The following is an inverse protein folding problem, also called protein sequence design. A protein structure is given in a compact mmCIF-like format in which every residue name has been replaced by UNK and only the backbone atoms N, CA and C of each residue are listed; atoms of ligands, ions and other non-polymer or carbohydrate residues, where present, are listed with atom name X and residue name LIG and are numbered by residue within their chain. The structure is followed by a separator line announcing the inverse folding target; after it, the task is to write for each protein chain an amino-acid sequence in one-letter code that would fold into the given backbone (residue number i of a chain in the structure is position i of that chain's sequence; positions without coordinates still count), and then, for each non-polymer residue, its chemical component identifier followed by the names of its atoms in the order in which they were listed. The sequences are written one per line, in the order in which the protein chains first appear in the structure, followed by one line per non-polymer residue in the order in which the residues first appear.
data_IF_128821127073
#
_entry.id   IF_128821127073
#
_cell.length_a   1.000
_cell.length_b   1.000
_cell.length_c   1.000
_cell.angle_alpha   90.00
_cell.angle_beta   90.00
_cell.angle_gamma   90.00
#
_symmetry.space_group_name_H-M   'P 1'
#
loop_
_entity.id
_entity.type
_entity.pdbx_description
1 polymer ?
#
# COMPACT_ATOMS: atom_id res chain seq x y z
N UNK A 1 8.36 4.30 -1.73
CA UNK A 1 9.34 4.90 -0.71
C UNK A 1 9.86 4.02 0.22
N UNK A 2 10.60 3.21 0.23
CA UNK A 2 11.03 1.93 1.21
C UNK A 2 10.79 2.16 2.07
N UNK A 3 10.16 1.11 3.40
CA UNK A 3 10.23 1.58 5.12
C UNK A 3 11.46 1.21 4.72
N UNK A 4 12.46 1.92 5.91
CA UNK A 4 13.65 1.45 6.48
C UNK A 4 13.91 0.03 7.14
N UNK A 5 13.17 -1.03 6.37
CA UNK A 5 13.38 -2.36 7.02
C UNK A 5 14.60 -2.44 8.30
N UNK A 6 14.30 -2.70 9.53
CA UNK A 6 16.03 -3.26 10.16
C UNK A 6 16.34 -4.43 9.70
N UNK A 7 17.60 -4.98 9.64
CA UNK A 7 18.23 -5.84 9.13
C UNK A 7 17.36 -7.35 9.78
N UNK A 8 17.17 -6.90 10.97
CA UNK A 8 16.11 -7.93 11.98
C UNK A 8 15.03 -8.03 11.51
N UNK A 9 14.35 -7.32 10.84
CA UNK A 9 12.58 -7.80 10.95
C UNK A 9 13.27 -8.49 9.32
N UNK A 10 14.09 -8.10 8.07
CA UNK A 10 14.78 -9.06 7.49
C UNK A 10 15.10 -10.20 7.77
N UNK A 11 15.58 -10.57 8.64
CA UNK A 11 16.21 -12.11 8.95
C UNK A 11 15.05 -12.88 9.34
N UNK A 12 14.12 -12.29 10.23
CA UNK A 12 12.90 -12.91 10.43
C UNK A 12 11.96 -13.15 9.69
N UNK A 13 11.82 -12.23 8.65
CA UNK A 13 10.68 -12.57 7.16
C UNK A 13 11.52 -13.81 6.56
N UNK A 14 12.91 -13.45 6.33
CA UNK A 14 13.58 -14.91 5.73
C UNK A 14 13.50 -16.38 6.38
N UNK A 15 13.48 -15.97 7.29
CA UNK A 15 13.01 -17.29 8.30
C UNK A 15 11.80 -17.66 8.10
N UNK A 16 10.74 -16.86 8.00
CA UNK A 16 9.31 -17.14 7.78
C UNK A 16 9.24 -17.93 6.46
N UNK A 17 9.74 -17.22 5.23
CA UNK A 17 9.71 -17.43 4.12
C UNK A 17 10.64 -19.41 4.02
N UNK A 18 11.91 -19.35 4.54
CA UNK A 18 12.38 -20.53 4.37
C UNK A 18 11.53 -21.85 5.26
N UNK A 19 10.85 -21.35 6.57
CA UNK A 19 10.09 -22.06 7.48
C UNK A 19 8.69 -22.78 6.11
N UNK A 20 8.39 -21.90 5.65
CA UNK A 20 6.62 -22.22 4.81
C UNK A 20 7.26 -22.58 3.12
N UNK A 21 8.49 -22.74 3.30
CA UNK A 21 8.74 -22.45 1.31
C UNK A 21 8.00 -21.45 0.72
N UNK A 22 7.95 -20.51 0.85
CA UNK A 22 7.50 -19.65 0.08
C UNK A 22 8.57 -19.10 -0.75
N UNK A 23 8.11 -18.73 -2.13
CA UNK A 23 8.72 -17.99 -3.20
C UNK A 23 8.66 -16.67 -3.16
N UNK A 24 10.04 -16.12 -3.60
CA UNK A 24 9.96 -14.70 -3.47
C UNK A 24 10.79 -14.26 -1.86
N UNK A 25 10.94 -13.07 -2.09
CA UNK A 25 12.40 -12.33 -1.16
C UNK A 25 13.19 -11.47 -1.83
N UNK A 26 13.14 -10.41 -1.49
CA UNK A 26 14.15 -8.83 -1.58
C UNK A 26 13.82 -8.63 -2.81
N UNK A 27 12.77 -7.82 -3.25
CA UNK A 27 12.19 -6.75 -4.51
C UNK A 27 12.26 -7.53 -5.97
N UNK A 28 10.60 -7.23 -6.50
CA UNK A 28 10.22 -6.20 -7.93
C UNK A 28 9.24 -6.50 -8.16
N UNK A 29 7.98 -7.26 -7.10
CA UNK A 29 6.77 -7.08 -7.77
C UNK A 29 6.18 -6.91 -5.96
N UNK A 30 4.69 -6.25 -5.59
CA UNK A 30 4.85 -5.74 -4.56
C UNK A 30 4.02 -6.85 -3.75
N UNK A 31 4.64 -8.48 -3.33
CA UNK A 31 4.31 -9.34 -2.53
C UNK A 31 5.61 -9.25 -2.01
N UNK A 32 5.28 -9.88 -0.81
CA UNK A 32 6.48 -9.97 -0.12
C UNK A 32 7.15 -11.58 -0.15
N UNK A 33 6.43 -12.86 -0.35
CA UNK A 33 6.26 -13.77 -0.91
C UNK A 33 5.29 -14.46 -1.61
N UNK A 34 5.13 -15.58 -1.71
CA UNK A 34 4.34 -16.30 -3.09
C UNK A 34 4.13 -17.46 -2.14
N UNK A 35 3.04 -18.48 -1.87
CA UNK A 35 3.11 -20.07 -1.88
C UNK A 35 2.39 -20.26 -3.09
N UNK A 36 3.33 -21.77 -3.84
CA UNK A 36 3.23 -22.07 -5.04
C UNK A 36 2.26 -23.48 -4.45
N UNK A 37 1.28 -23.69 -4.91
CA UNK A 37 0.66 -25.01 -4.87
C UNK A 37 0.63 -26.20 -5.76
N UNK A 38 0.17 -27.32 -5.59
CA UNK A 38 -0.25 -27.60 -6.82
C UNK A 38 -0.94 -27.84 -8.10
N UNK A 39 -0.67 -27.82 -8.88
CA UNK A 39 -1.10 -27.05 -10.36
C UNK A 39 -0.39 -25.96 -10.76
N UNK A 40 0.31 -25.57 -10.09
CA UNK A 40 1.02 -24.03 -10.57
C UNK A 40 0.19 -22.95 -10.13
N UNK A 41 -0.72 -23.10 -8.96
CA UNK A 41 -1.69 -22.04 -8.14
C UNK A 41 -0.61 -21.06 -6.91
N UNK A 42 -0.40 -20.07 -7.83
CA UNK A 42 0.45 -18.83 -7.00
C UNK A 42 -0.61 -18.04 -6.22
N UNK A 43 -0.49 -17.99 -4.57
CA UNK A 43 -1.32 -17.22 -4.00
C UNK A 43 -0.27 -16.06 -3.18
N UNK A 44 -0.31 -15.15 -3.39
CA UNK A 44 0.26 -13.72 -2.70
C UNK A 44 0.11 -13.82 -1.21
N UNK A 45 1.36 -13.56 -0.52
CA UNK A 45 1.66 -13.60 0.60
C UNK A 45 1.86 -12.11 1.19
N UNK A 46 1.82 -11.49 2.21
CA UNK A 46 2.33 -10.65 2.81
C UNK A 46 3.21 -11.15 4.53
N UNK A 47 4.07 -10.77 4.62
CA UNK A 47 5.00 -11.34 5.81
C UNK A 47 4.88 -10.66 6.68
N UNK A 48 5.10 -10.37 8.03
CA UNK A 48 5.17 -9.29 9.03
C UNK A 48 5.75 -10.42 10.17
N UNK A 49 7.12 -9.73 10.89
CA UNK A 49 7.20 -10.25 12.20
C UNK A 49 6.86 -9.32 13.24
N UNK A 50 6.35 -9.39 14.59
CA UNK A 50 6.70 -9.13 15.95
C UNK A 50 7.03 -9.52 17.04
N UNK A 51 7.74 -8.79 17.65
CA UNK A 51 8.28 -9.26 19.39
C UNK A 51 8.05 -8.54 20.29
N UNK A 52 6.91 -7.82 19.93
CA UNK A 52 5.93 -6.70 20.79
C UNK A 52 4.68 -7.29 20.77
N UNK A 53 4.02 -7.11 22.09
CA UNK A 53 2.52 -7.37 22.25
C UNK A 53 1.58 -5.92 22.11
N UNK A 54 2.27 -4.79 21.20
CA UNK A 54 1.50 -4.01 20.95
C UNK A 54 0.99 -3.69 19.95
N UNK A 55 1.39 -4.49 18.60
CA UNK A 55 0.16 -4.80 17.30
C UNK A 55 1.05 -5.09 16.64
N UNK A 56 0.71 -5.41 15.21
CA UNK A 56 1.53 -6.23 13.96
C UNK A 56 1.63 -4.31 13.55
N UNK A 57 2.69 -3.75 13.01
CA UNK A 57 2.86 -2.83 12.43
C UNK A 57 2.40 -2.62 10.98
N UNK A 58 2.30 -2.10 9.84
CA UNK A 58 2.08 -2.14 8.46
C UNK A 58 2.66 -1.67 7.48
N UNK A 59 2.34 -0.22 7.36
CA UNK A 59 3.34 1.09 6.95
C UNK A 59 3.33 1.94 7.50
N UNK A 60 4.08 3.33 6.82
CA UNK A 60 4.24 4.43 7.75
C UNK A 60 2.99 5.37 7.40
N UNK A 61 3.15 5.76 6.00
CA UNK A 61 2.04 6.18 5.52
C UNK A 61 1.02 5.44 4.94
N UNK A 62 0.17 4.66 5.27
CA UNK A 62 -0.88 4.10 4.58
C UNK A 62 -1.79 4.96 3.34
N UNK A 63 -2.02 4.71 2.80
CA UNK A 63 -2.66 5.02 1.51
C UNK A 63 -3.39 3.85 0.53
N UNK A 64 -3.93 4.47 -0.43
CA UNK A 64 -5.05 3.97 -1.41
C UNK A 64 -4.03 2.74 -1.72
N UNK A 65 -3.02 2.63 -3.17
CA UNK A 65 -2.29 1.60 -3.02
C UNK A 65 -1.67 0.74 -2.43
N UNK A 66 -1.57 0.62 -0.95
CA UNK A 66 -1.31 -0.52 -0.09
C UNK A 66 -2.57 -0.75 0.07
N UNK A 67 -3.94 -0.34 0.25
CA UNK A 67 -5.20 -1.36 0.19
C UNK A 67 -5.43 -2.11 -0.80
N UNK A 68 -4.97 -1.52 -2.45
CA UNK A 68 -4.91 -2.43 -3.31
C UNK A 68 -4.20 -3.49 -3.68
N UNK A 69 -3.18 -2.88 -2.95
CA UNK A 69 -1.86 -4.59 -2.56
C UNK A 69 -2.06 -5.41 -1.72
N UNK A 70 -2.87 -5.18 -0.41
CA UNK A 70 -3.24 -6.02 0.67
C UNK A 70 -4.44 -6.74 0.34
N UNK A 71 -5.36 -6.24 -0.86
CA UNK A 71 -6.33 -7.22 -1.17
C UNK A 71 -6.27 -7.91 -2.13
N UNK A 72 -7.02 -9.23 -1.34
CA UNK A 72 -6.65 -10.97 -2.23
C UNK A 72 -5.23 -11.20 -1.63
N UNK A 73 -4.77 -10.74 -0.73
CA UNK A 73 -3.51 -10.89 0.10
C UNK A 73 -3.69 -12.69 1.47
N UNK A 74 -2.57 -13.53 1.73
CA UNK A 74 -2.70 -14.02 2.84
C UNK A 74 -1.88 -13.50 3.52
N UNK A 75 -1.96 -13.49 4.99
CA UNK A 75 -1.11 -12.80 5.72
C UNK A 75 0.02 -14.07 6.86
N UNK A 76 0.73 -13.95 6.56
CA UNK A 76 1.70 -14.86 7.68
C UNK A 76 2.57 -13.85 8.52
N UNK A 77 2.31 -14.11 10.21
CA UNK A 77 2.82 -13.33 11.05
C UNK A 77 3.53 -14.21 11.71
N UNK A 78 5.21 -13.39 12.11
CA UNK A 78 5.73 -14.66 12.74
C UNK A 78 5.58 -13.80 14.22
N UNK A 79 5.23 -14.59 15.12
CA UNK A 79 5.65 -14.09 16.65
C UNK A 79 6.63 -14.71 17.27
N UNK A 80 7.75 -13.68 17.57
CA UNK A 80 8.98 -13.89 18.39
C UNK A 80 9.15 -13.70 19.85
N UNK A 81 9.61 -14.45 20.15
CA UNK A 81 10.51 -13.90 21.67
C UNK A 81 11.89 -13.30 21.75
N UNK A 82 12.56 -12.20 21.57
CA UNK A 82 13.56 -11.77 21.32
C UNK A 82 13.61 -11.87 20.14
N UNK A 83 15.36 -12.10 19.64
CA UNK A 83 15.43 -11.66 18.64
C UNK A 83 14.99 -12.87 17.26
N UNK A 84 15.49 -13.91 17.61
CA UNK A 84 15.33 -15.39 16.78
C UNK A 84 14.60 -16.28 16.92
N UNK A 85 13.88 -16.48 18.26
CA UNK A 85 12.88 -17.43 19.23
C UNK A 85 11.30 -17.18 18.66
N UNK A 86 11.15 -18.00 17.33
CA UNK A 86 9.56 -18.09 16.86
C UNK A 86 9.06 -19.06 17.48
N UNK A 87 8.36 -18.42 18.17
CA UNK A 87 6.82 -19.10 18.92
C UNK A 87 5.79 -19.66 18.23
N UNK A 88 5.23 -18.93 17.43
CA UNK A 88 3.84 -19.03 16.51
C UNK A 88 4.13 -18.83 15.50
N UNK A 89 3.45 -18.83 14.35
CA UNK A 89 2.55 -18.08 13.30
C UNK A 89 1.06 -17.89 13.50
N UNK A 90 0.32 -16.73 12.90
CA UNK A 90 -0.90 -16.63 13.09
C UNK A 90 -0.83 -16.83 11.28
N UNK A 91 -1.86 -17.17 10.94
CA UNK A 91 -2.27 -17.08 9.54
C UNK A 91 -3.15 -16.68 9.22
N UNK A 92 -3.27 -15.50 8.57
CA UNK A 92 -4.51 -14.71 8.04
C UNK A 92 -4.99 -14.99 6.53
N UNK A 93 -6.28 -15.78 5.97
CA UNK A 93 -6.60 -15.40 4.59
C UNK A 93 -7.22 -13.80 4.13
N UNK A 94 -7.51 -13.87 3.18
CA UNK A 94 -7.58 -12.62 2.38
C UNK A 94 -9.05 -12.05 3.32
N UNK A 95 -10.06 -12.57 3.11
CA UNK A 95 -11.34 -12.97 3.83
C UNK A 95 -11.08 -12.64 5.42
N UNK A 96 -10.48 -12.70 6.24
CA UNK A 96 -9.74 -12.78 7.54
C UNK A 96 -9.78 -10.94 7.68
N UNK A 97 -8.62 -10.76 6.35
CA UNK A 97 -8.00 -9.26 6.88
C UNK A 97 -9.08 -8.05 6.05
N UNK A 98 -9.69 -8.53 5.03
CA UNK A 98 -10.93 -7.70 4.87
C UNK A 98 -11.35 -6.89 6.05
N UNK A 99 -12.08 -7.34 6.56
CA UNK A 99 -13.12 -6.06 7.59
C UNK A 99 -11.77 -4.91 8.07
N UNK A 100 -10.43 -5.24 8.75
CA UNK A 100 -9.64 -4.19 9.18
C UNK A 100 -9.07 -3.50 7.97
N UNK A 101 -9.24 -4.10 6.64
CA UNK A 101 -8.34 -3.09 5.35
C UNK A 101 -9.88 -2.11 5.30
N UNK A 102 -10.89 -2.86 4.95
CA UNK A 102 -12.05 -1.85 4.96
C UNK A 102 -12.03 -0.99 5.83
N UNK A 103 -12.50 -1.11 7.49
CA UNK A 103 -12.09 -0.30 8.42
C UNK A 103 -11.53 1.06 8.67
N UNK A 104 -10.03 0.78 7.61
CA UNK A 104 -8.87 1.68 7.47
C UNK A 104 -9.27 2.57 5.93
N UNK A 105 -9.89 1.68 4.99
CA UNK A 105 -10.70 2.66 3.81
C UNK A 105 -11.67 3.80 4.52
N UNK A 106 -12.44 3.29 4.79
CA UNK A 106 -13.31 3.68 5.46
C UNK A 106 -12.85 4.93 6.68
N UNK A 107 -12.13 4.67 7.09
CA UNK A 107 -11.52 5.89 8.37
C UNK A 107 -11.32 7.13 7.22
N UNK A 108 -10.01 6.58 6.06
CA UNK A 108 -9.58 7.70 5.12
C UNK A 108 -10.94 8.15 4.09
N UNK A 109 -11.69 7.62 4.23
CA UNK A 109 -13.12 8.26 3.39
C UNK A 109 -12.66 9.81 3.00
N UNK A 110 -13.00 10.57 4.12
CA UNK A 110 -12.67 11.68 4.32
C UNK A 110 -11.93 12.76 3.45
N UNK A 111 -10.70 12.19 3.76
CA UNK A 111 -9.56 12.78 3.20
C UNK A 111 -9.51 12.50 1.55
N UNK A 112 -10.09 11.27 1.11
CA UNK A 112 -10.10 11.31 -0.20
C UNK A 112 -10.94 11.62 -0.82
N UNK A 113 -12.07 12.05 -0.03
CA UNK A 113 -12.78 13.08 -0.57
C UNK A 113 -12.11 14.20 -0.84
N UNK A 114 -12.26 14.54 0.29
CA UNK A 114 -11.39 16.43 0.22
C UNK A 114 -10.48 16.42 -1.15
N UNK A 115 -9.41 15.27 -1.06
CA UNK A 115 -9.19 15.59 -2.35
C UNK A 115 -9.29 15.57 -3.69
N UNK A 116 -10.69 15.24 -4.20
CA UNK A 116 -11.19 14.75 -4.89
C UNK A 116 -11.97 16.26 -5.40
N UNK A 117 -12.65 16.82 -4.26
CA UNK A 117 -13.60 17.91 -4.28
C UNK A 117 -12.88 19.35 -4.56
N UNK A 118 -12.11 19.21 -3.39
CA UNK A 118 -10.64 20.76 -3.02
C UNK A 118 -10.71 21.30 -4.32
N UNK A 119 -10.14 20.69 -5.42
CA UNK A 119 -9.27 20.83 -7.01
C UNK A 119 -10.17 21.87 -7.65
N UNK A 120 -11.38 21.18 -7.46
CA UNK A 120 -12.28 21.56 -8.41
C UNK A 120 -13.03 22.83 -7.80
N UNK A 121 -12.50 23.53 -6.50
CA UNK A 121 -12.61 24.70 -6.39
C UNK A 121 -11.80 25.52 -5.94
N UNK A 122 -10.64 25.40 -6.63
CA UNK A 122 -9.43 26.35 -6.90
C UNK A 122 -10.23 26.99 -8.17
N UNK A 123 -9.84 28.27 -8.19
CA UNK A 123 -10.92 29.93 -9.04
C UNK A 123 -9.29 29.86 -9.77
N UNK A 124 -9.55 31.11 -10.53
CA UNK A 124 -8.52 31.54 -11.22
C UNK A 124 -7.56 32.72 -10.29
N UNK A 125 -8.72 33.22 -9.37
CA UNK A 125 -8.16 34.20 -8.43
C UNK A 125 -6.69 33.45 -7.30
N UNK A 126 -7.20 32.29 -7.21
CA UNK A 126 -6.25 31.54 -6.58
C UNK A 126 -5.03 31.28 -7.51
N UNK A 127 -4.96 30.79 -8.71
CA UNK A 127 -4.20 30.84 -9.46
C UNK A 127 -3.26 31.98 -9.79
N UNK A 128 -3.71 33.51 -9.93
CA UNK A 128 -2.96 34.85 -9.71
C UNK A 128 -2.55 34.91 -8.23
N UNK A 129 -3.02 34.39 -7.06
CA UNK A 129 -2.05 34.52 -5.89
C UNK A 129 -0.68 33.93 -6.10
N UNK A 130 -0.79 32.41 -6.89
CA UNK A 130 0.10 31.55 -6.69
C UNK A 130 0.90 31.73 -7.63
N UNK A 131 0.57 32.61 -9.29
CA UNK A 131 1.98 32.75 -9.89
C UNK A 131 1.65 34.00 -10.78
N UNK A 132 0.85 34.94 -10.06
CA UNK A 132 0.98 36.22 -10.65
C UNK A 132 0.24 36.12 -11.73
N UNK A 133 -1.00 37.40 -11.94
CA UNK A 133 -1.93 37.35 -12.73
C UNK A 133 -0.89 37.92 -14.03
N UNK A 134 -1.24 37.16 -15.19
CA UNK A 134 -0.65 37.12 -16.86
C UNK A 134 -1.64 36.59 -17.87
N UNK A 135 -1.58 37.63 -18.91
CA UNK A 135 -2.59 37.12 -20.02
C UNK A 135 -2.56 35.65 -20.33
N UNK A 136 -1.09 35.88 -20.76
CA UNK A 136 -0.32 34.16 -20.96
C UNK A 136 1.01 33.84 -20.12
N UNK A 137 1.37 32.83 -20.25
CA UNK A 137 1.93 31.99 -19.36
C UNK A 137 3.11 30.85 -20.13
N UNK A 138 3.83 30.85 -19.37
CA UNK A 138 5.46 30.34 -20.61
C UNK A 138 5.44 28.77 -19.36
N UNK A 139 6.21 27.69 -20.38
CA UNK A 139 6.20 27.03 -20.14
C UNK A 139 7.28 26.92 -18.21
N UNK A 140 8.50 28.26 -17.96
CA UNK A 140 8.78 28.21 -16.88
C UNK A 140 7.35 28.24 -15.72
N UNK A 141 6.54 28.93 -15.83
CA UNK A 141 5.46 28.98 -14.84
C UNK A 141 4.93 27.67 -14.55
N UNK A 142 4.51 26.81 -15.90
CA UNK A 142 3.87 25.89 -15.71
C UNK A 142 4.86 24.71 -15.17
N UNK A 143 5.84 24.59 -15.37
CA UNK A 143 6.80 23.91 -14.23
C UNK A 143 6.97 24.60 -13.06
N UNK A 144 7.14 25.85 -12.39
CA UNK A 144 6.87 26.08 -11.19
C UNK A 144 6.02 25.51 -10.69
N UNK A 145 4.90 25.38 -11.08
CA UNK A 145 3.38 24.73 -10.68
C UNK A 145 3.73 23.46 -10.30
N UNK A 146 3.57 22.62 -12.04
CA UNK A 146 3.49 20.89 -11.92
C UNK A 146 4.82 20.18 -11.71
N UNK A 147 5.91 21.10 -11.38
CA UNK A 147 7.35 20.51 -11.15
C UNK A 147 7.71 19.81 -12.45
N UNK A 148 8.19 18.41 -12.02
CA UNK A 148 8.21 17.14 -12.99
C UNK A 148 7.40 15.84 -13.18
N UNK A 149 5.78 16.52 -12.46
CA UNK A 149 5.15 15.48 -12.81
C UNK A 149 4.40 15.27 -14.06
N UNK A 150 4.66 16.56 -14.88
CA UNK A 150 4.36 15.91 -16.30
C UNK A 150 5.72 15.61 -17.16
N UNK A 151 5.60 14.75 -18.57
CA UNK A 151 6.81 14.23 -19.39
C UNK A 151 6.92 16.02 -19.71
N UNK A 152 8.21 16.21 -20.42
CA UNK A 152 8.44 17.28 -21.90
C UNK A 152 7.74 17.50 -23.17
N UNK A 153 6.97 16.24 -23.02
CA UNK A 153 6.11 16.25 -24.40
C UNK A 153 4.30 16.86 -23.82
N UNK A 154 4.07 16.13 -22.61
CA UNK A 154 2.99 16.31 -22.28
C UNK A 154 2.40 17.72 -21.90
N UNK A 155 3.92 18.46 -21.07
CA UNK A 155 3.84 20.29 -21.05
C UNK A 155 3.60 20.96 -22.43
N UNK A 156 4.50 20.14 -23.61
CA UNK A 156 3.80 21.11 -24.73
C UNK A 156 2.81 21.24 -25.14
N UNK A 157 2.26 19.55 -25.41
CA UNK A 157 0.90 19.56 -25.83
C UNK A 157 -0.28 20.27 -24.84
N UNK A 158 0.21 20.77 -23.22
CA UNK A 158 -0.75 21.43 -22.84
C UNK A 158 -0.28 23.01 -23.12
N UNK A 159 0.02 23.17 -23.73
CA UNK A 159 -0.35 24.61 -24.48
C UNK A 159 -1.33 25.04 -25.34
N UNK A 160 -1.87 25.74 -24.76
CA UNK A 160 -3.15 26.16 -25.74
C UNK A 160 -3.31 27.31 -26.20
N UNK A 161 -2.11 28.37 -26.40
CA UNK A 161 -2.15 29.43 -26.72
C UNK A 161 -0.30 29.78 -27.57
N UNK A 162 -0.23 30.14 -28.33
CA UNK A 162 1.21 30.74 -29.54
C UNK A 162 1.93 30.54 -27.97
N UNK A 163 2.66 29.69 -28.25
CA UNK A 163 4.11 29.73 -27.33
C UNK A 163 3.69 30.04 -25.73
N UNK A 164 2.77 29.37 -25.12
CA UNK A 164 1.97 29.46 -24.13
C UNK A 164 1.04 29.15 -23.32
N UNK A 165 0.47 29.13 -22.39
CA UNK A 165 -0.83 28.82 -21.87
C UNK A 165 -1.63 29.75 -21.16
N UNK A 166 -2.79 29.87 -21.61
CA UNK A 166 -4.13 31.16 -21.05
C UNK A 166 -4.42 30.62 -19.48
N UNK A 167 -4.99 31.56 -18.95
CA UNK A 167 -4.80 31.69 -17.20
C UNK A 167 -6.09 30.32 -17.46
N UNK A 168 -6.83 30.15 -18.10
CA UNK A 168 -7.92 28.80 -17.96
C UNK A 168 -7.39 27.39 -17.89
N UNK A 169 -6.04 27.44 -18.75
CA UNK A 169 -4.94 26.08 -18.88
C UNK A 169 -4.11 26.21 -17.65
N UNK A 170 -3.74 27.25 -17.34
CA UNK A 170 -2.92 27.42 -16.07
C UNK A 170 -3.43 27.36 -14.70
N UNK A 171 -4.85 27.35 -14.73
CA UNK A 171 -6.01 26.79 -13.92
C UNK A 171 -6.05 25.34 -13.46
N UNK A 172 -6.45 25.03 -14.87
CA UNK A 172 -6.39 23.02 -14.99
C UNK A 172 -5.14 22.98 -14.13
N UNK A 173 -3.99 23.03 -14.61
CA UNK A 173 -2.55 22.62 -14.21
C UNK A 173 -2.32 22.62 -12.72
N UNK A 174 -2.72 24.08 -12.37
CA UNK A 174 -3.28 24.15 -10.65
C UNK A 174 -4.04 23.31 -9.79
N UNK A 175 -5.35 23.19 -10.99
CA UNK A 175 -5.93 22.23 -9.65
C UNK A 175 -5.57 20.81 -10.09
N UNK A 176 -5.05 20.22 -11.06
CA UNK A 176 -3.91 19.07 -11.06
C UNK A 176 -3.41 18.99 -10.29
N UNK A 177 -2.47 19.66 -9.81
CA UNK A 177 -1.67 19.94 -9.10
C UNK A 177 -1.77 19.99 -7.76
N UNK A 178 -2.96 20.66 -7.29
CA UNK A 178 -3.82 20.82 -5.92
C UNK A 178 -3.95 19.01 -6.03
N UNK A 179 -5.21 18.12 -6.65
CA UNK A 179 -5.13 16.79 -6.81
C UNK A 179 -4.06 16.17 -6.25
N UNK A 180 -3.43 16.38 -7.17
CA UNK A 180 -1.78 15.35 -6.60
C UNK A 180 -1.53 15.89 -5.22
N UNK A 181 -1.35 16.95 -4.58
CA UNK A 181 -0.95 16.79 -3.61
C UNK A 181 -1.47 16.54 -2.12
N UNK A 182 -3.24 17.06 -2.06
CA UNK A 182 -4.10 16.33 -1.25
C UNK A 182 -3.81 14.79 -1.50
N UNK A 183 -4.25 13.90 -2.72
CA UNK A 183 -4.42 12.61 -2.82
C UNK A 183 -3.15 11.88 -1.63
N UNK A 184 -2.04 12.96 -2.40
CA UNK A 184 -0.80 12.41 -1.58
C UNK A 184 -0.62 12.57 0.27
N UNK A 185 -1.39 13.44 0.50
CA UNK A 185 -1.11 13.84 2.05
C UNK A 185 -1.88 12.78 2.29
N UNK A 186 -3.18 12.74 2.08
CA UNK A 186 -4.68 11.54 2.27
C UNK A 186 -3.93 10.15 2.65
N UNK A 187 -3.21 10.01 3.75
CA UNK A 187 -2.41 8.89 4.16
C UNK A 187 -3.42 8.81 5.56
N UNK A 188 -2.86 7.56 6.20
CA UNK A 188 -2.93 7.09 7.66
C UNK A 188 -1.69 6.51 8.26
N UNK A 189 -1.39 7.90 9.12
CA UNK A 189 0.20 7.52 9.76
C UNK A 189 0.53 6.32 10.47
N UNK A 190 1.09 5.47 10.43
CA UNK A 190 1.70 4.27 11.07
C UNK A 190 0.66 3.61 11.78
N UNK A 191 -0.15 2.92 11.23
CA UNK A 191 -1.65 2.17 11.94
C UNK A 191 -1.18 1.23 12.16
N UNK A 192 -1.38 0.58 13.70
CA UNK A 192 -0.99 -1.20 13.95
C UNK A 192 -2.22 -1.85 13.71
N UNK A 193 -2.19 -3.22 13.36
CA UNK A 193 -2.85 -4.36 13.24
C UNK A 193 -3.07 -4.76 15.36
N UNK A 194 -4.21 -4.20 16.08
CA UNK A 194 -3.96 -4.44 17.48
C UNK A 194 -4.01 -6.16 17.66
N UNK A 195 -3.51 -6.69 18.81
CA UNK A 195 -3.06 -8.12 18.70
C UNK A 195 -5.14 -8.67 18.73
N UNK A 196 -5.50 -7.92 19.33
CA UNK A 196 -6.70 -8.83 19.72
C UNK A 196 -7.60 -8.95 18.54
N UNK A 197 -7.16 -8.43 17.20
CA UNK A 197 -7.66 -8.82 16.23
C UNK A 197 -7.24 -10.23 15.28
N UNK A 198 -5.76 -10.74 16.37
CA UNK A 198 -5.90 -11.75 15.62
C UNK A 198 -5.98 -13.15 17.00
N UNK A 199 -6.87 -12.50 17.84
CA UNK A 199 -7.14 -13.89 18.89
C UNK A 199 -7.48 -15.16 18.48
N UNK A 200 -8.38 -15.22 17.69
CA UNK A 200 -9.26 -16.63 16.90
C UNK A 200 -8.46 -16.91 15.84
N UNK A 201 -7.19 -16.12 15.49
CA UNK A 201 -6.91 -17.17 14.22
C UNK A 201 -6.32 -18.01 14.26
N UNK A 202 -5.99 -18.63 13.42
CA UNK A 202 -5.31 -19.79 12.82
C UNK A 202 -3.51 -19.35 13.28
N UNK A 203 -3.31 -20.47 14.78
CA UNK A 203 -2.11 -20.17 14.88
C UNK A 203 -1.64 -21.79 14.31
N UNK A 204 -0.27 -21.25 13.23
CA UNK A 204 0.83 -22.20 13.56
C UNK A 204 1.66 -22.39 14.07
N UNK A 205 2.08 -23.93 14.52
CA UNK A 205 3.32 -24.39 15.22
C UNK A 205 4.67 -24.56 14.44
N UNK A 206 5.66 -23.84 14.57
CA UNK A 206 6.64 -23.81 13.70
C UNK A 206 7.62 -25.24 14.29
N UNK A 207 7.94 -25.72 15.54
CA UNK A 207 8.51 -26.96 15.92
C UNK A 207 8.49 -27.87 15.12
N UNK A 208 7.71 -28.15 14.01
CA UNK A 208 7.85 -29.10 13.37
C UNK A 208 7.48 -28.49 11.66
N UNK A 209 8.71 -27.73 11.12
CA UNK A 209 8.55 -27.47 10.06
C UNK A 209 7.80 -28.00 8.89
N UNK A 210 8.04 -29.75 8.83
CA UNK A 210 7.39 -30.22 7.64
C UNK A 210 5.38 -29.92 8.19
N UNK A 211 4.93 -30.45 9.00
CA UNK A 211 3.68 -30.30 10.12
C UNK A 211 3.13 -28.20 9.79
N UNK A 212 3.95 -27.62 9.89
CA UNK A 212 3.88 -26.24 9.79
C UNK A 212 3.29 -26.05 8.04
N UNK A 213 4.40 -26.28 7.32
CA UNK A 213 4.49 -26.26 5.83
C UNK A 213 2.90 -26.74 5.33
N UNK A 214 2.85 -27.93 5.33
CA UNK A 214 1.66 -28.62 5.59
C UNK A 214 0.34 -27.89 5.94
N UNK A 215 0.41 -27.33 7.05
CA UNK A 215 -0.92 -26.68 7.66
C UNK A 215 -1.27 -25.44 6.95
N UNK A 216 -0.59 -24.96 6.74
CA UNK A 216 -0.33 -23.46 5.78
C UNK A 216 -1.00 -23.89 4.18
N UNK A 217 -0.85 -24.79 3.53
CA UNK A 217 -0.79 -25.31 2.51
C UNK A 217 -2.96 -25.95 2.60
N UNK A 218 -3.06 -26.35 3.34
CA UNK A 218 -3.85 -26.58 3.56
C UNK A 218 -5.59 -25.32 4.25
N UNK A 219 -4.68 -24.74 4.60
CA UNK A 219 -5.78 -23.77 4.83
C UNK A 219 -5.95 -22.55 3.81
N UNK A 220 -4.35 -22.08 2.92
CA UNK A 220 -4.51 -21.51 1.68
C UNK A 220 -5.70 -22.34 0.74
N UNK A 221 -5.27 -23.77 0.66
CA UNK A 221 -6.58 -24.58 -0.15
C UNK A 221 -8.02 -24.95 -0.36
N UNK A 222 -8.02 -24.71 1.37
CA UNK A 222 -9.24 -24.52 1.83
C UNK A 222 -10.07 -23.34 1.60
N UNK A 223 -9.61 -22.09 1.84
CA UNK A 223 -9.97 -20.87 1.48
C UNK A 223 -10.09 -20.38 -0.17
N UNK A 224 -8.86 -21.60 -0.49
CA UNK A 224 -9.33 -21.29 -2.45
C UNK A 224 -10.65 -22.55 -2.70
N UNK A 225 -10.70 -23.49 -2.06
CA UNK A 225 -11.80 -24.22 -2.38
C UNK A 225 -13.32 -23.39 -2.08
N UNK A 226 -13.34 -22.99 -0.71
CA UNK A 226 -14.78 -21.82 -0.58
C UNK A 226 -14.76 -20.58 -1.38
N UNK A 227 -13.89 -20.26 -2.13
CA UNK A 227 -14.17 -19.16 -3.11
C UNK A 227 -14.51 -20.00 -4.55
N UNK A 228 -14.22 -20.40 -4.93
CA UNK A 228 -15.13 -21.88 -6.12
C UNK A 228 -16.31 -21.72 -6.06
N UNK A 229 -16.61 -21.81 -4.44
CA UNK A 229 -17.74 -22.69 -4.05
C UNK A 229 -19.45 -21.19 -4.26
N UNK A 230 -18.53 -19.57 -4.40
CA UNK A 230 -19.09 -18.85 -4.10
C UNK A 230 -19.34 -17.94 -5.55
#
# INVERSE_FOLDING_TARGET
MDEIRSAQDDARERQLIELFALEGGRHRSGSDARLVLRGHIEEPFEVKSITTTKGVSTVRDLNDEHFHKWTGRHWLIGVYQGRTDLKYCWYASPDDMAPWIQAKREYMLTDVKLAELVPSKVTVDVLHEVVGRKDVYDLADAKKLQKRQYGAREYREKMDVSGGYSPQRMLEILRERCAYLLARGSTLNNPSIPISYFKDFERIDPEDPGKARARLRTLVQAWLDKKKRR
#
